data_IF_546532613926
#
_entry.id   IF_546532613926
#
_cell.length_a   1.000
_cell.length_b   1.000
_cell.length_c   1.000
_cell.angle_alpha   90.00
_cell.angle_beta   90.00
_cell.angle_gamma   90.00
#
_symmetry.space_group_name_H-M   'P 1'
#
loop_
_entity.id
_entity.type
_entity.pdbx_description
1 polymer ?
#
# COMPACT_ATOMS: atom_id res chain seq x y z
N UNK A 1 14.26 -11.67 -6.33
CA UNK A 1 14.46 -10.93 -6.35
C UNK A 1 16.07 -10.57 -5.65
N UNK A 2 16.78 -9.76 -6.55
CA UNK A 2 18.45 -9.78 -5.83
C UNK A 2 18.32 -8.45 -4.54
N UNK A 3 19.38 -8.98 -4.64
CA UNK A 3 19.93 -7.82 -3.16
C UNK A 3 20.40 -6.52 -3.45
N UNK A 4 20.43 -6.56 -4.58
CA UNK A 4 20.94 -4.87 -4.92
C UNK A 4 20.18 -4.64 -6.36
N UNK A 5 19.73 -3.83 -6.48
CA UNK A 5 18.87 -3.33 -7.76
C UNK A 5 19.21 -1.74 -7.58
N UNK A 6 19.96 -1.00 -9.15
CA UNK A 6 20.66 0.45 -9.65
C UNK A 6 21.45 0.71 -8.05
N UNK A 7 21.18 1.72 -7.49
CA UNK A 7 21.64 2.15 -6.48
C UNK A 7 21.38 1.58 -4.90
N UNK A 8 20.42 0.88 -4.91
CA UNK A 8 19.94 0.61 -3.66
C UNK A 8 20.46 -0.84 -3.26
N UNK A 9 20.35 -1.21 -2.03
CA UNK A 9 20.99 -2.16 -1.55
C UNK A 9 19.85 -2.57 -0.77
N UNK A 10 19.21 -3.67 -0.72
CA UNK A 10 18.22 -4.48 0.29
C UNK A 10 18.16 -5.34 1.53
N UNK A 11 17.63 -5.21 2.47
CA UNK A 11 17.74 -6.22 3.39
C UNK A 11 17.03 -7.10 3.08
N UNK A 12 17.44 -8.17 4.31
CA UNK A 12 16.85 -9.55 4.03
C UNK A 12 15.46 -8.85 4.51
N UNK A 13 15.10 -8.30 5.65
CA UNK A 13 13.59 -8.10 6.11
C UNK A 13 13.18 -7.58 5.00
N UNK A 14 13.67 -6.51 4.33
CA UNK A 14 12.96 -5.43 3.19
C UNK A 14 12.45 -6.55 2.06
N UNK A 15 13.19 -7.32 1.41
CA UNK A 15 12.99 -8.50 0.56
C UNK A 15 11.74 -8.56 1.31
N UNK A 16 11.72 -9.65 1.96
CA UNK A 16 10.34 -10.72 2.89
C UNK A 16 9.08 -9.69 2.73
N UNK A 17 9.12 -8.36 3.24
CA UNK A 17 7.87 -7.48 3.61
C UNK A 17 7.46 -6.96 2.03
N UNK A 18 8.64 -6.63 0.65
CA UNK A 18 8.40 -6.34 -0.21
C UNK A 18 7.67 -7.90 -1.24
N UNK A 19 8.22 -8.73 -0.79
CA UNK A 19 7.71 -10.08 -1.36
C UNK A 19 6.03 -10.40 -1.40
N UNK A 20 5.97 -9.84 0.21
CA UNK A 20 4.11 -10.27 0.49
C UNK A 20 3.38 -9.25 0.12
N UNK A 21 4.03 -8.24 -0.45
CA UNK A 21 3.00 -7.21 -0.89
C UNK A 21 2.92 -6.58 -2.13
N UNK A 22 3.19 -7.58 -2.91
CA UNK A 22 3.17 -7.32 -4.55
C UNK A 22 4.04 -5.89 -4.65
N UNK A 23 5.12 -5.83 -4.38
CA UNK A 23 5.93 -4.35 -4.64
C UNK A 23 6.93 -4.73 -5.19
N UNK A 24 7.67 -4.16 -6.21
CA UNK A 24 8.54 -4.15 -7.74
C UNK A 24 9.51 -3.38 -6.81
N UNK A 25 10.69 -3.60 -7.12
CA UNK A 25 12.10 -3.37 -6.34
C UNK A 25 12.22 -2.30 -7.88
N UNK A 26 11.71 -1.66 -9.01
CA UNK A 26 11.41 -0.56 -9.59
C UNK A 26 10.40 0.09 -8.65
N UNK A 27 9.61 0.16 -8.71
CA UNK A 27 8.22 1.34 -7.49
C UNK A 27 8.94 1.69 -6.07
N UNK A 28 10.05 0.67 -5.60
CA UNK A 28 10.60 1.40 -4.94
C UNK A 28 12.49 2.37 -4.84
N UNK A 29 12.60 1.82 -6.29
CA UNK A 29 13.59 2.88 -6.89
C UNK A 29 12.90 4.45 -7.35
N UNK A 30 11.70 4.23 -7.47
CA UNK A 30 11.30 5.27 -7.78
C UNK A 30 10.58 6.27 -6.59
N UNK A 31 10.37 5.31 -5.54
CA UNK A 31 9.74 6.11 -4.54
C UNK A 31 11.10 7.33 -3.86
N UNK A 32 12.27 6.18 -3.93
CA UNK A 32 13.92 6.80 -3.57
C UNK A 32 14.21 7.62 -4.16
N UNK A 33 14.22 7.76 -5.72
CA UNK A 33 15.11 8.79 -6.36
C UNK A 33 13.99 10.09 -6.86
N UNK A 34 12.88 10.18 -6.96
CA UNK A 34 11.83 11.01 -6.85
C UNK A 34 10.55 10.95 -5.62
N UNK A 35 10.77 10.71 -4.93
CA UNK A 35 9.82 11.04 -3.82
C UNK A 35 9.04 12.24 -3.64
N UNK A 36 7.45 12.25 -3.33
CA UNK A 36 6.57 13.19 -3.22
C UNK A 36 7.08 13.69 -1.68
N UNK A 37 6.99 13.06 -1.04
CA UNK A 37 7.72 13.42 0.30
C UNK A 37 8.66 12.48 1.26
N UNK A 38 9.56 13.68 2.14
CA UNK A 38 10.66 13.35 2.57
C UNK A 38 10.68 13.29 4.20
N UNK A 39 11.07 12.32 4.71
CA UNK A 39 11.19 12.86 6.14
C UNK A 39 12.25 12.14 6.57
N UNK A 40 13.17 12.95 7.10
CA UNK A 40 14.59 12.89 7.88
C UNK A 40 14.25 12.13 9.42
N UNK A 41 15.07 11.00 10.35
CA UNK A 41 14.39 10.48 11.26
C UNK A 41 15.76 9.52 11.46
N UNK A 42 16.17 10.64 12.66
CA UNK A 42 17.95 9.60 13.49
C UNK A 42 18.48 9.05 12.24
N UNK A 43 18.84 9.20 11.42
CA UNK A 43 19.87 8.66 10.24
C UNK A 43 19.22 7.96 9.14
N UNK A 44 17.82 7.90 9.42
CA UNK A 44 17.14 7.21 8.53
C UNK A 44 16.51 8.36 7.02
N UNK A 45 16.10 7.78 6.69
CA UNK A 45 15.57 8.49 5.59
C UNK A 45 13.94 7.60 5.29
N UNK A 46 13.06 8.12 5.43
CA UNK A 46 11.68 7.78 4.39
C UNK A 46 11.05 8.46 3.31
N UNK A 47 11.05 8.15 2.63
CA UNK A 47 10.49 8.60 1.58
C UNK A 47 9.08 7.84 1.38
N UNK A 48 7.92 8.78 0.53
CA UNK A 48 6.96 8.23 0.21
C UNK A 48 6.63 8.55 -1.12
N UNK A 49 5.61 7.78 -1.95
CA UNK A 49 5.83 8.30 -3.38
C UNK A 49 4.16 7.63 -3.85
N UNK A 50 3.29 8.16 -4.62
CA UNK A 50 2.28 7.13 -4.77
C UNK A 50 2.67 6.65 -6.36
N UNK A 51 2.74 5.71 -6.37
CA UNK A 51 2.87 4.88 -7.79
C UNK A 51 1.41 3.95 -8.23
N UNK A 52 1.23 4.19 -9.26
CA UNK A 52 0.00 3.42 -10.15
C UNK A 52 -1.07 3.46 -8.65
N UNK A 53 -1.29 4.86 -7.95
CA UNK A 53 -2.61 4.86 -7.39
C UNK A 53 -2.28 4.08 -5.96
N UNK A 54 -1.06 3.71 -5.61
CA UNK A 54 -0.66 3.12 -4.29
C UNK A 54 0.45 4.17 -3.57
N UNK A 55 0.40 4.07 -2.24
CA UNK A 55 1.07 5.26 -1.57
C UNK A 55 1.91 4.16 -0.80
N UNK A 56 2.77 4.29 -1.68
CA UNK A 56 4.39 3.60 -1.14
C UNK A 56 5.61 4.24 0.07
N UNK A 57 5.32 3.59 0.77
CA UNK A 57 6.78 4.18 2.27
C UNK A 57 7.89 3.44 1.95
N UNK A 58 8.82 3.60 1.54
CA UNK A 58 10.33 3.18 1.76
C UNK A 58 11.41 3.77 3.01
N UNK A 59 11.57 3.28 3.79
CA UNK A 59 12.76 3.51 4.54
C UNK A 59 13.98 2.90 4.30
N UNK A 60 14.67 4.22 3.94
CA UNK A 60 16.44 3.46 3.50
C UNK A 60 17.17 4.50 4.84
N UNK A 61 18.29 4.10 4.74
CA UNK A 61 19.76 4.58 5.56
C UNK A 61 20.72 4.90 4.23
N UNK A 62 21.31 6.09 4.31
CA UNK A 62 22.22 6.53 2.93
C UNK A 62 23.45 5.45 3.71
N UNK A 63 24.17 4.82 2.33
CA UNK A 63 25.37 4.72 2.62
C UNK A 63 26.85 4.48 1.86
N UNK A 64 27.90 4.37 1.98
CA UNK A 64 28.98 4.88 0.70
C UNK A 64 28.49 4.33 -0.75
N UNK A 65 29.16 5.33 -1.28
CA UNK A 65 29.14 5.37 -2.61
C UNK A 65 27.51 5.59 -3.28
N UNK A 66 27.06 6.89 -2.52
CA UNK A 66 25.70 7.43 -3.40
C UNK A 66 24.47 6.14 -3.22
N UNK A 67 24.60 5.18 -2.17
CA UNK A 67 23.83 4.31 -1.99
C UNK A 67 23.05 4.55 -0.86
N UNK A 68 21.71 3.37 -1.02
CA UNK A 68 20.82 3.45 -0.09
C UNK A 68 20.45 2.34 0.44
N UNK A 69 20.71 1.84 1.47
CA UNK A 69 20.45 1.08 2.53
C UNK A 69 18.87 0.70 2.39
N UNK A 70 17.65 -0.01 1.82
CA UNK A 70 16.49 0.09 2.08
C UNK A 70 16.28 -0.78 3.28
N UNK A 71 15.79 -0.36 4.16
CA UNK A 71 15.35 -0.71 5.46
C UNK A 71 14.26 -1.55 5.52
N UNK A 72 12.99 -1.17 5.12
CA UNK A 72 11.85 -1.28 4.76
C UNK A 72 10.89 -0.68 3.90
N UNK A 73 9.67 -1.24 3.38
CA UNK A 73 9.10 -0.75 2.37
C UNK A 73 7.73 -1.28 2.63
N UNK A 74 6.49 -0.91 2.54
CA UNK A 74 5.04 -1.29 2.29
C UNK A 74 4.20 0.15 1.63
N UNK A 75 3.15 -0.44 1.17
CA UNK A 75 1.99 0.17 0.61
C UNK A 75 0.92 0.89 2.36
N UNK A 76 0.28 1.83 1.97
CA UNK A 76 -0.77 2.52 2.65
C UNK A 76 -1.79 1.62 1.93
N UNK A 77 -3.18 1.76 2.50
CA UNK A 77 -4.08 1.13 2.19
C UNK A 77 -4.30 -0.12 1.10
N UNK A 78 -3.44 -1.19 1.23
CA UNK A 78 -3.83 -2.26 0.85
C UNK A 78 -4.06 -3.42 1.63
N UNK A 79 -4.84 -3.34 2.99
CA UNK A 79 -5.12 -4.15 3.85
C UNK A 79 -7.01 -3.97 3.60
N UNK A 80 -7.34 -3.18 2.78
CA UNK A 80 -8.54 -2.77 2.80
C UNK A 80 -9.28 -2.63 1.43
N UNK A 81 -8.29 -3.08 0.24
CA UNK A 81 -9.19 -2.76 -0.85
C UNK A 81 -9.89 -4.81 -0.86
N UNK A 82 -10.84 -4.62 -0.47
CA UNK A 82 -12.22 -5.63 -0.71
C UNK A 82 -11.87 -6.43 -2.05
N UNK A 83 -11.73 -7.77 -1.94
CA UNK A 83 -11.81 -8.33 -3.76
C UNK A 83 -12.75 -7.91 -4.58
N UNK A 84 -12.82 -7.92 -5.55
CA UNK A 84 -13.64 -7.86 -6.71
C UNK A 84 -14.80 -9.15 -6.24
N UNK A 85 -13.95 -9.82 -5.90
CA UNK A 85 -14.73 -11.26 -5.44
C UNK A 85 -15.56 -10.87 -4.43
N UNK A 86 -15.42 -10.53 -3.33
CA UNK A 86 -16.21 -9.98 -2.32
C UNK A 86 -17.16 -8.86 -2.71
N UNK A 87 -16.74 -7.74 -3.30
CA UNK A 87 -17.68 -6.98 -3.87
C UNK A 87 -19.00 -7.72 -4.50
N UNK A 88 -18.44 -8.55 -5.46
CA UNK A 88 -19.26 -9.27 -6.38
C UNK A 88 -20.78 -10.34 -5.25
N UNK A 89 -19.97 -10.70 -4.30
CA UNK A 89 -20.51 -11.77 -3.85
C UNK A 89 -21.35 -11.19 -2.73
N UNK A 90 -21.42 -9.65 -1.75
CA UNK A 90 -21.83 -8.91 -0.88
C UNK A 90 -23.07 -7.90 -1.74
N UNK A 91 -23.15 -8.30 -3.23
CA UNK A 91 -24.16 -7.53 -4.32
C UNK A 91 -25.60 -7.58 -3.47
N UNK A 92 -25.67 -8.78 -3.90
CA UNK A 92 -27.07 -9.64 -3.97
C UNK A 92 -27.57 -8.88 -2.31
N UNK A 93 -26.98 -9.52 -0.96
CA UNK A 93 -26.99 -9.18 0.29
C UNK A 93 -27.27 -7.61 0.47
N UNK A 94 -26.85 -6.59 -0.11
CA UNK A 94 -26.92 -5.31 -0.26
C UNK A 94 -28.62 -4.65 -0.75
N UNK A 95 -28.54 -5.21 -1.51
CA UNK A 95 -30.12 -5.09 -2.51
C UNK A 95 -31.30 -5.85 -1.76
N UNK A 96 -30.96 -7.32 -1.14
CA UNK A 96 -31.86 -7.60 -0.35
C UNK A 96 -32.04 -6.25 0.78
N UNK A 97 -31.41 -5.87 1.76
CA UNK A 97 -31.45 -5.51 2.81
C UNK A 97 -32.06 -4.02 2.37
N UNK A 98 -31.49 -3.54 1.29
CA UNK A 98 -32.16 -1.97 0.77
C UNK A 98 -33.91 -2.48 0.78
N UNK A 99 -34.22 -3.31 0.08
CA UNK A 99 -35.55 -3.79 -0.33
C UNK A 99 -36.35 -3.98 1.22
N UNK A 100 -35.86 -4.51 1.77
CA UNK A 100 -36.13 -4.58 3.60
C UNK A 100 -36.49 -3.41 3.65
N UNK A 101 -35.77 -2.33 3.71
CA UNK A 101 -35.53 -1.40 4.52
C UNK A 101 -36.92 -0.10 4.06
N UNK A 102 -37.13 -0.49 2.59
CA UNK A 102 -37.83 0.38 1.94
C UNK A 102 -39.29 -0.25 2.46
N UNK A 103 -39.55 -1.25 2.33
CA UNK A 103 -40.43 -1.91 3.13
C UNK A 103 -40.55 -1.85 4.42
N UNK A 104 -39.70 -1.84 5.26
CA UNK A 104 -40.21 -1.32 7.32
C UNK A 104 -40.60 0.03 6.80
N UNK A 105 -39.74 0.73 6.39
CA UNK A 105 -40.23 2.28 6.16
C UNK A 105 -41.49 2.45 5.30
N UNK A 106 -42.07 1.88 4.73
CA UNK A 106 -43.34 2.00 4.12
C UNK A 106 -44.69 1.49 5.78
N UNK A 107 -44.57 0.31 5.70
CA UNK A 107 -44.96 -0.30 7.15
C UNK A 107 -45.29 0.91 8.33
N UNK A 108 -43.94 1.72 8.67
CA UNK A 108 -43.63 2.43 9.69
C UNK A 108 -44.16 3.77 9.74
N UNK A 109 -44.56 3.98 8.17
CA UNK A 109 -45.47 5.37 8.19
C UNK A 109 -47.16 5.05 8.40
N UNK A 110 -47.62 3.65 8.22
CA UNK A 110 -49.14 3.47 8.08
C UNK A 110 -49.67 3.16 9.81
N UNK A 111 -48.76 3.01 10.69
CA UNK A 111 -49.06 2.76 11.81
C UNK A 111 -49.05 4.54 12.14
#
# INVERSE_FOLDING_TARGET
MDRTYKNLVFTKHALERTSGRVLTQDAIYQTVTAPDKTFLSHGNTKFIRTVNNRLIHVVATPIENHQWLVVSAWVRGEEDRESLVWQLLSLPFKLTWRGLLVIWKYFKKRI
#
